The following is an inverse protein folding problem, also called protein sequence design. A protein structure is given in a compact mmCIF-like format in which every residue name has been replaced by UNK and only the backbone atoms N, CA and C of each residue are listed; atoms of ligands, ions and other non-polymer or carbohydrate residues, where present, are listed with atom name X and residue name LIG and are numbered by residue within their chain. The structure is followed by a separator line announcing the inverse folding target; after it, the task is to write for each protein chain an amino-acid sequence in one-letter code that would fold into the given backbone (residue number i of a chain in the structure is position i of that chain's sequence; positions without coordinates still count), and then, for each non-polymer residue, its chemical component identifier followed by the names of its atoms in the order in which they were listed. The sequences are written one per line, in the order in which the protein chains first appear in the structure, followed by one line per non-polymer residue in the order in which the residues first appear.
data_IF_651508033900
#
_entry.id   IF_651508033900
#
_cell.length_a   1.000
_cell.length_b   1.000
_cell.length_c   1.000
_cell.angle_alpha   90.00
_cell.angle_beta   90.00
_cell.angle_gamma   90.00
#
_symmetry.space_group_name_H-M   'P 1'
#
loop_
_entity.id
_entity.type
_entity.pdbx_description
1 polymer ?
#
# COMPACT_ATOMS: atom_id res chain seq x y z
N UNK A 1 15.74 15.56 22.35
CA UNK A 1 14.65 15.40 21.81
C UNK A 1 14.32 13.95 22.77
N UNK A 2 13.03 13.59 23.34
CA UNK A 2 12.77 12.48 23.90
C UNK A 2 11.03 11.73 23.43
N UNK A 3 10.93 11.08 23.61
CA UNK A 3 9.43 10.30 22.74
C UNK A 3 8.62 11.10 23.73
N UNK A 4 8.41 11.59 24.78
CA UNK A 4 7.45 11.89 25.58
C UNK A 4 7.18 13.26 25.13
N UNK A 5 7.91 14.26 24.95
CA UNK A 5 8.01 15.39 24.12
C UNK A 5 6.91 15.49 23.04
N UNK A 6 7.63 14.85 21.75
CA UNK A 6 6.89 14.81 20.61
C UNK A 6 5.28 14.05 20.96
N UNK A 7 5.24 12.92 21.15
CA UNK A 7 4.17 12.31 22.18
C UNK A 7 2.60 13.56 22.89
N UNK A 8 3.29 13.83 23.45
CA UNK A 8 2.89 15.32 24.52
C UNK A 8 2.51 16.47 23.19
N UNK A 9 2.98 17.31 22.55
CA UNK A 9 2.73 17.95 21.24
C UNK A 9 1.71 17.61 20.54
N UNK A 10 1.70 16.11 20.23
CA UNK A 10 0.46 15.54 19.12
C UNK A 10 -0.64 15.67 19.80
N UNK A 11 -0.64 15.10 21.16
CA UNK A 11 -1.67 14.65 22.02
C UNK A 11 -2.26 16.41 22.03
N UNK A 12 -1.32 16.96 22.34
CA UNK A 12 -2.25 18.46 22.45
C UNK A 12 -2.48 19.42 21.34
N UNK A 13 -2.91 18.36 20.17
CA UNK A 13 -2.97 18.88 19.38
C UNK A 13 -2.56 20.16 18.53
N UNK A 14 -0.93 20.03 18.50
CA UNK A 14 -0.06 20.81 18.33
C UNK A 14 1.00 19.89 16.80
N UNK A 15 1.16 20.73 15.87
CA UNK A 15 1.34 20.46 14.80
C UNK A 15 3.00 19.38 15.11
N UNK A 16 3.64 18.49 14.17
CA UNK A 16 4.93 17.74 14.36
C UNK A 16 5.58 18.54 13.44
N UNK A 17 6.88 18.65 13.54
CA UNK A 17 8.22 19.23 12.66
C UNK A 17 8.63 18.09 11.86
N UNK A 18 9.11 18.47 10.94
CA UNK A 18 9.81 17.22 9.94
C UNK A 18 10.90 16.41 11.07
N UNK A 19 11.55 16.87 12.02
CA UNK A 19 12.80 16.64 12.40
C UNK A 19 11.58 15.99 14.02
N UNK A 20 10.33 16.49 14.39
CA UNK A 20 10.01 15.50 15.43
C UNK A 20 9.57 14.03 14.50
N UNK A 21 9.09 14.21 13.32
CA UNK A 21 8.43 12.77 12.84
C UNK A 21 9.83 11.98 12.39
N UNK A 22 10.77 12.43 11.94
CA UNK A 22 11.92 11.68 11.73
C UNK A 22 12.72 10.80 13.25
N UNK A 23 12.48 11.86 13.87
CA UNK A 23 12.85 10.80 15.52
C UNK A 23 11.80 9.87 16.07
N UNK A 24 10.83 10.38 15.39
CA UNK A 24 9.49 8.90 15.65
C UNK A 24 10.11 8.09 14.94
N UNK A 25 10.28 8.13 13.40
CA UNK A 25 10.04 6.79 12.07
C UNK A 25 11.43 6.26 12.97
N UNK A 26 12.57 7.09 13.13
CA UNK A 26 14.35 6.49 13.70
C UNK A 26 13.79 5.34 14.39
N UNK A 27 13.12 6.16 15.87
CA UNK A 27 12.62 4.98 17.29
C UNK A 27 11.85 3.82 16.85
N UNK A 28 11.18 4.12 15.74
CA UNK A 28 10.50 2.96 14.98
C UNK A 28 11.47 1.32 15.08
N UNK A 29 12.46 1.94 14.17
CA UNK A 29 13.48 0.78 13.28
C UNK A 29 14.59 0.74 14.42
N UNK A 30 15.20 1.72 14.96
CA UNK A 30 16.49 0.93 15.77
C UNK A 30 15.71 0.71 17.46
N UNK A 31 14.31 0.85 17.61
CA UNK A 31 14.00 0.46 19.09
C UNK A 31 14.14 1.31 19.93
N UNK A 32 14.21 2.01 20.14
CA UNK A 32 14.44 3.33 20.67
C UNK A 32 13.03 3.92 21.40
N UNK A 33 12.10 3.90 20.91
CA UNK A 33 10.86 3.91 21.40
C UNK A 33 9.98 2.84 21.61
N UNK A 34 9.28 2.48 23.04
CA UNK A 34 8.91 1.16 23.16
C UNK A 34 7.69 0.92 22.50
N UNK A 35 7.01 0.08 22.96
CA UNK A 35 5.38 -0.67 21.87
C UNK A 35 4.45 0.54 22.60
N UNK A 36 4.35 0.67 23.90
CA UNK A 36 3.75 1.78 24.94
C UNK A 36 3.56 3.06 24.03
N UNK A 37 5.02 3.64 23.39
CA UNK A 37 5.29 4.83 23.46
C UNK A 37 4.37 5.04 21.72
N UNK A 38 5.02 3.97 21.01
CA UNK A 38 4.28 3.72 19.26
C UNK A 38 2.55 3.77 19.40
N UNK A 39 2.09 3.26 20.51
CA UNK A 39 0.44 3.23 20.88
C UNK A 39 0.51 4.46 21.07
N UNK A 40 0.80 5.13 21.89
CA UNK A 40 0.29 6.41 22.18
C UNK A 40 0.47 7.51 21.45
N UNK A 41 1.26 7.48 20.55
CA UNK A 41 1.66 8.29 19.59
C UNK A 41 0.66 8.04 18.29
N UNK A 42 0.22 6.63 17.60
CA UNK A 42 -0.65 5.95 16.95
C UNK A 42 -2.04 6.79 17.51
N UNK A 43 -2.29 6.83 18.85
CA UNK A 43 -4.01 6.92 19.31
C UNK A 43 -3.72 8.88 19.19
N UNK A 44 -2.89 9.33 19.68
CA UNK A 44 -2.48 11.09 19.54
C UNK A 44 -2.82 11.35 17.80
N UNK A 45 -2.48 10.61 17.05
CA UNK A 45 -2.44 10.98 15.63
C UNK A 45 -3.67 10.51 15.26
N UNK A 46 -4.40 9.13 15.85
CA UNK A 46 -5.94 9.16 15.01
C UNK A 46 -6.98 10.06 15.62
N UNK A 47 -6.57 10.52 16.95
CA UNK A 47 -7.60 11.43 17.85
C UNK A 47 -7.38 13.05 17.53
N UNK A 48 -6.19 13.24 16.63
CA UNK A 48 -6.18 14.51 16.19
C UNK A 48 -5.70 15.13 14.93
N UNK A 49 -5.54 13.91 14.19
CA UNK A 49 -5.29 14.18 12.81
C UNK A 49 -3.62 14.92 12.84
N UNK A 50 -2.99 14.66 11.22
CA UNK A 50 -2.12 15.19 11.38
C UNK A 50 -2.09 15.99 9.87
N UNK A 51 -1.60 17.07 9.33
CA UNK A 51 -1.54 18.24 8.69
C UNK A 51 -1.07 16.90 6.98
N UNK A 52 -1.63 17.72 6.28
CA UNK A 52 -1.06 17.41 4.77
C UNK A 52 0.67 17.02 4.97
N UNK A 53 1.05 18.23 5.07
CA UNK A 53 2.64 18.12 5.30
C UNK A 53 3.29 17.39 6.36
N UNK A 54 2.50 17.21 7.99
CA UNK A 54 3.25 16.44 8.66
C UNK A 54 2.52 14.75 7.90
N UNK A 55 1.87 14.34 6.80
CA UNK A 55 1.71 13.09 6.40
C UNK A 55 2.62 12.72 5.18
N UNK A 56 2.80 14.21 4.77
CA UNK A 56 3.89 14.05 3.55
C UNK A 56 5.68 13.64 4.87
N UNK A 57 5.94 14.27 5.32
CA UNK A 57 7.02 14.04 6.20
C UNK A 57 7.05 12.45 6.66
N UNK A 58 6.04 12.04 7.01
CA UNK A 58 5.68 10.80 7.92
C UNK A 58 6.06 9.79 6.83
N UNK A 59 5.03 9.98 5.56
CA UNK A 59 5.27 9.07 4.72
C UNK A 59 6.80 8.91 3.70
N UNK A 60 7.80 10.19 3.84
CA UNK A 60 8.88 10.15 3.34
C UNK A 60 9.78 9.32 4.24
N UNK A 61 9.67 9.79 5.45
CA UNK A 61 10.75 9.00 6.83
C UNK A 61 9.87 7.75 6.56
N UNK A 62 9.04 7.22 6.51
CA UNK A 62 9.15 5.71 6.55
C UNK A 62 9.28 4.68 5.32
N UNK A 63 9.31 5.52 4.22
CA UNK A 63 10.21 5.55 3.02
C UNK A 63 11.28 4.81 2.81
N UNK A 64 12.28 6.11 3.65
CA UNK A 64 13.49 6.24 3.74
C UNK A 64 14.00 5.20 5.07
N UNK A 65 13.00 5.16 5.74
CA UNK A 65 13.30 3.82 6.83
C UNK A 65 14.36 2.45 6.62
N UNK A 66 14.19 2.34 5.63
CA UNK A 66 15.07 1.41 4.85
C UNK A 66 15.36 1.06 3.39
N UNK A 67 15.03 -0.08 2.56
CA UNK A 67 15.89 0.30 1.52
C UNK A 67 14.48 1.02 0.20
N UNK A 68 15.20 0.88 -0.87
CA UNK A 68 14.26 1.89 -1.56
C UNK A 68 14.92 0.96 -3.39
N UNK A 69 14.14 0.92 -4.18
CA UNK A 69 14.47 0.19 -5.41
C UNK A 69 14.94 1.03 -6.32
N UNK A 70 15.88 1.14 -6.71
CA UNK A 70 16.49 1.91 -8.21
C UNK A 70 16.13 1.27 -9.35
N UNK A 71 15.53 1.67 -10.39
CA UNK A 71 14.86 0.65 -11.38
C UNK A 71 15.98 1.05 -12.77
N UNK A 72 16.62 2.24 -13.02
CA UNK A 72 17.47 3.03 -13.69
C UNK A 72 18.00 2.10 -14.58
N UNK A 73 18.78 1.54 -14.05
CA UNK A 73 20.08 0.17 -14.48
C UNK A 73 19.46 -0.64 -14.79
N UNK A 74 18.19 -0.71 -14.58
CA UNK A 74 17.40 -2.76 -14.81
C UNK A 74 16.34 -2.56 -15.87
N UNK A 75 15.73 -1.25 -16.24
CA UNK A 75 14.75 -0.82 -16.85
C UNK A 75 14.31 0.19 -17.17
N UNK A 76 14.07 0.69 -18.11
CA UNK A 76 13.25 2.19 -18.09
C UNK A 76 12.51 2.79 -17.01
N UNK A 77 12.77 3.18 -16.57
CA UNK A 77 12.55 3.91 -14.87
C UNK A 77 11.30 4.63 -15.19
N UNK A 78 10.65 5.08 -16.29
CA UNK A 78 9.88 6.12 -16.63
C UNK A 78 8.28 5.20 -17.04
N UNK A 79 8.98 4.26 -17.33
CA UNK A 79 7.92 2.71 -17.46
C UNK A 79 7.49 1.70 -16.55
N UNK A 80 8.19 2.73 -15.11
CA UNK A 80 7.94 1.55 -13.81
C UNK A 80 6.37 2.11 -13.35
N UNK A 81 5.08 1.31 -13.23
CA UNK A 81 4.09 1.63 -12.81
C UNK A 81 3.56 0.84 -11.68
N UNK A 82 2.31 1.09 -10.99
CA UNK A 82 1.62 0.35 -10.29
C UNK A 82 0.43 0.30 -10.17
N UNK A 83 -0.44 -0.30 -9.47
CA UNK A 83 -1.95 0.08 -9.50
C UNK A 83 -2.00 -0.20 -7.41
N UNK A 84 -2.92 0.56 -6.86
CA UNK A 84 -2.58 -0.29 -5.75
C UNK A 84 -4.37 -0.03 -5.48
N UNK A 85 -4.93 -1.15 -4.66
CA UNK A 85 -6.41 -1.01 -4.74
C UNK A 85 -6.46 -1.22 -2.68
N UNK A 86 -7.71 -0.38 -2.67
CA UNK A 86 -7.39 -0.58 -0.51
C UNK A 86 -8.58 -1.67 -0.82
N UNK A 87 -8.90 -2.90 -1.58
CA UNK A 87 -8.87 -4.00 -0.97
C UNK A 87 -10.86 -4.12 -1.17
N UNK A 88 -11.04 -5.46 -1.45
CA UNK A 88 -12.79 -5.50 -1.43
C UNK A 88 -12.80 -7.04 -1.70
N UNK A 89 -14.13 -7.52 -1.41
CA UNK A 89 -14.68 -8.88 -1.24
C UNK A 89 -14.42 -9.16 -3.14
N UNK A 90 -14.04 -10.08 -3.35
CA UNK A 90 -13.75 -10.56 -4.75
C UNK A 90 -13.01 -9.24 -5.52
N UNK A 91 -12.70 -8.66 -5.06
CA UNK A 91 -11.34 -7.57 -5.70
C UNK A 91 -10.09 -8.91 -6.50
N UNK A 92 -10.31 -8.68 -7.86
CA UNK A 92 -9.20 -9.86 -8.41
C UNK A 92 -8.39 -9.10 -9.49
N UNK A 93 -8.81 -7.29 -9.54
CA UNK A 93 -8.26 -6.69 -10.62
C UNK A 93 -6.54 -6.48 -10.91
N UNK A 94 -6.09 -6.53 -9.96
CA UNK A 94 -4.78 -6.74 -9.55
C UNK A 94 -3.92 -7.90 -10.73
N UNK A 95 -4.41 -9.16 -10.73
CA UNK A 95 -3.85 -10.36 -11.14
C UNK A 95 -4.12 -10.15 -12.41
N UNK A 96 -5.25 -9.76 -12.77
CA UNK A 96 -5.50 -9.60 -14.71
C UNK A 96 -4.76 -8.27 -14.96
N UNK A 97 -4.47 -6.64 -14.28
CA UNK A 97 -4.12 -5.85 -14.92
C UNK A 97 -2.60 -5.76 -15.13
N UNK A 98 -1.73 -6.61 -14.28
CA UNK A 98 -0.29 -6.55 -14.48
C UNK A 98 -0.03 -7.06 -15.13
N UNK A 99 -0.04 -7.98 -15.99
CA UNK A 99 0.28 -9.08 -16.35
C UNK A 99 -0.29 -8.25 -18.09
N UNK A 100 -1.76 -7.45 -18.19
CA UNK A 100 -1.42 -6.44 -19.60
C UNK A 100 -1.15 -5.71 -19.52
N UNK A 101 -0.73 -4.61 -18.56
CA UNK A 101 0.30 -3.77 -18.28
C UNK A 101 1.70 -4.25 -19.38
N UNK A 102 1.60 -5.09 -18.42
CA UNK A 102 3.54 -5.45 -18.64
C UNK A 102 3.37 -6.33 -21.18
N UNK A 103 2.48 -6.87 -20.89
CA UNK A 103 1.62 -6.73 -22.31
C UNK A 103 2.01 -5.64 -23.48
N UNK A 104 1.32 -4.64 -22.80
CA UNK A 104 1.45 -3.08 -23.16
C UNK A 104 2.98 -2.14 -22.97
N UNK A 105 4.22 -2.94 -22.33
CA UNK A 105 5.53 -2.55 -22.42
C UNK A 105 5.84 -1.71 -21.28
N UNK A 106 4.98 -2.04 -19.95
CA UNK A 106 5.13 -0.73 -18.65
C UNK A 106 6.18 -1.96 -18.04
N UNK A 107 6.61 -1.94 -16.98
CA UNK A 107 7.02 -2.77 -15.97
C UNK A 107 6.44 -2.59 -14.63
N UNK A 108 5.72 -3.78 -14.13
CA UNK A 108 4.74 -3.51 -12.82
C UNK A 108 5.26 -4.45 -11.58
N UNK A 109 6.35 -3.43 -10.98
CA UNK A 109 6.81 -4.26 -9.78
C UNK A 109 5.96 -4.23 -8.80
N UNK A 110 4.71 -4.84 -8.66
CA UNK A 110 3.49 -5.02 -7.84
C UNK A 110 3.82 -5.66 -6.21
N UNK A 111 4.16 -4.51 -5.23
CA UNK A 111 4.32 -4.78 -4.36
C UNK A 111 2.78 -4.95 -3.57
N UNK A 112 2.18 -6.09 -3.04
CA UNK A 112 0.74 -6.21 -2.14
C UNK A 112 0.64 -7.03 -1.30
N UNK A 113 -0.51 -6.86 -0.64
CA UNK A 113 -0.86 -7.04 1.00
C UNK A 113 -1.57 -8.14 0.65
N UNK A 114 -2.11 -8.44 2.58
CA UNK A 114 -2.77 -9.74 2.50
C UNK A 114 -4.16 -8.82 2.90
N UNK A 115 -5.20 -9.99 2.74
CA UNK A 115 -6.24 -9.85 3.44
C UNK A 115 -6.06 -9.06 4.59
N UNK A 116 -7.39 -8.09 4.76
CA UNK A 116 -7.65 -7.63 5.93
C UNK A 116 -9.24 -7.76 6.62
N UNK A 117 -9.70 -7.88 7.46
CA UNK A 117 -10.91 -7.71 7.93
C UNK A 117 -12.10 -9.50 6.99
N UNK A 118 -12.79 -8.72 6.87
CA UNK A 118 -13.55 -9.33 5.47
C UNK A 118 -13.30 -9.57 4.06
N UNK A 119 -11.83 -9.07 3.86
CA UNK A 119 -11.16 -9.20 2.25
C UNK A 119 -10.56 -9.80 2.02
N UNK A 120 -10.54 -10.74 0.62
CA UNK A 120 -9.10 -11.38 0.70
C UNK A 120 -8.10 -10.36 0.06
N UNK A 121 -6.47 -10.74 0.39
CA UNK A 121 -5.62 -10.40 0.14
C UNK A 121 -5.36 -11.18 -1.11
N UNK A 122 -4.52 -9.79 -2.16
CA UNK A 122 -3.78 -10.40 -3.21
C UNK A 122 -3.03 -11.53 -3.19
N UNK A 123 -1.92 -10.70 -2.25
CA UNK A 123 -1.29 -12.36 -1.84
C UNK A 123 -1.52 -13.64 -1.38
N UNK A 124 -3.00 -13.75 -0.61
CA UNK A 124 -3.36 -14.78 -0.29
C UNK A 124 -4.36 -15.68 -1.64
N UNK A 125 -4.25 -15.05 -2.55
CA UNK A 125 -4.32 -15.51 -3.72
C UNK A 125 -3.61 -15.92 -4.71
N UNK A 126 -2.45 -15.27 -4.61
CA UNK A 126 -0.96 -15.70 -5.69
C UNK A 126 -0.96 -17.04 -4.67
N UNK A 127 -0.90 -17.16 -2.94
CA UNK A 127 -0.10 -18.58 -2.01
C UNK A 127 -1.34 -19.21 -2.89
N UNK A 128 -2.50 -19.45 -3.39
CA UNK A 128 -2.79 -20.50 -4.06
C UNK A 128 -2.60 -20.94 -5.10
N UNK A 129 -1.46 -20.69 -5.84
CA UNK A 129 -1.22 -21.02 -7.27
C UNK A 129 0.55 -22.39 -6.95
N UNK A 130 0.05 -23.07 -7.07
CA UNK A 130 1.41 -24.14 -6.64
C UNK A 130 2.71 -23.84 -6.99
N UNK A 131 3.60 -23.27 -6.63
CA UNK A 131 5.38 -23.33 -6.84
C UNK A 131 5.24 -21.93 -6.89
N UNK A 132 4.54 -20.68 -6.75
CA UNK A 132 4.59 -19.56 -6.62
C UNK A 132 5.18 -19.10 -5.20
N UNK A 133 6.29 -18.17 -5.40
CA UNK A 133 6.71 -18.26 -4.52
C UNK A 133 6.30 -15.90 -4.02
N UNK A 134 5.49 -16.14 -3.01
CA UNK A 134 5.20 -14.44 -2.75
C UNK A 134 6.17 -13.51 -2.10
N UNK A 135 7.48 -14.33 -1.69
CA UNK A 135 8.19 -14.07 -0.67
C UNK A 135 9.99 -13.85 -1.27
N UNK A 136 10.19 -13.48 -2.71
CA UNK A 136 11.65 -13.67 -3.06
C UNK A 136 12.58 -12.99 -2.55
N UNK A 137 13.65 -13.24 -2.85
CA UNK A 137 14.68 -12.45 -2.58
C UNK A 137 14.66 -10.76 -3.52
N UNK A 138 15.22 -9.86 -2.81
CA UNK A 138 15.19 -8.44 -3.71
C UNK A 138 15.63 -8.90 -5.31
N UNK A 139 16.64 -9.97 -5.37
CA UNK A 139 17.40 -9.58 -6.76
C UNK A 139 16.97 -10.58 -7.96
N UNK A 140 15.92 -11.60 -7.45
CA UNK A 140 15.06 -12.38 -7.78
C UNK A 140 13.91 -11.45 -8.77
N UNK A 141 13.22 -10.69 -7.52
CA UNK A 141 11.93 -9.86 -7.90
C UNK A 141 12.49 -8.62 -9.07
N UNK A 142 13.41 -8.04 -8.66
CA UNK A 142 14.25 -7.43 -10.13
C UNK A 142 14.17 -8.19 -11.30
N UNK A 143 14.84 -9.38 -11.42
CA UNK A 143 14.97 -10.41 -12.61
C UNK A 143 13.76 -10.61 -13.27
N UNK A 144 12.78 -10.87 -12.37
CA UNK A 144 11.48 -11.37 -12.97
C UNK A 144 10.93 -10.02 -14.08
N UNK A 145 10.61 -9.00 -13.32
CA UNK A 145 10.32 -7.75 -13.30
C UNK A 145 10.66 -7.12 -14.39
N UNK A 146 12.83 -7.32 -14.84
CA UNK A 146 13.12 -7.19 -15.83
C UNK A 146 13.01 -8.17 -17.17
N UNK A 147 12.71 -9.34 -16.77
CA UNK A 147 12.35 -10.49 -18.24
C UNK A 147 10.82 -10.85 -18.64
N UNK A 148 9.66 -10.55 -17.67
CA UNK A 148 8.55 -10.79 -17.77
C UNK A 148 7.92 -9.42 -17.54
N UNK A 149 8.21 -8.25 -17.25
CA UNK A 149 7.43 -6.93 -17.35
C UNK A 149 6.86 -6.63 -16.06
N UNK A 150 6.26 -7.68 -15.22
CA UNK A 150 5.67 -7.77 -13.77
C UNK A 150 5.95 -8.95 -12.95
N UNK A 151 5.56 -8.50 -12.00
CA UNK A 151 5.91 -9.42 -10.74
C UNK A 151 5.16 -9.08 -9.89
N UNK A 152 4.04 -10.22 -8.78
CA UNK A 152 3.34 -9.62 -7.40
C UNK A 152 3.79 -10.29 -6.18
N UNK A 153 4.23 -9.43 -5.65
CA UNK A 153 4.77 -9.81 -4.48
C UNK A 153 4.32 -9.47 -2.73
N UNK A 154 4.69 -10.13 -2.06
CA UNK A 154 4.78 -9.36 -0.42
C UNK A 154 6.16 -7.98 -0.53
N UNK A 155 5.31 -7.15 0.69
CA UNK A 155 6.70 -6.46 1.03
C UNK A 155 7.79 -7.38 1.35
N UNK A 156 9.01 -6.76 1.16
CA UNK A 156 10.47 -7.52 1.80
C UNK A 156 10.40 -6.92 3.74
N UNK A 157 11.29 -7.88 3.66
CA UNK A 157 11.51 -7.34 5.38
C UNK A 157 11.85 -6.21 5.37
N UNK A 158 12.89 -5.11 4.15
CA UNK A 158 14.01 -4.06 4.62
C UNK A 158 12.98 -3.31 3.48
N UNK A 159 12.14 -3.10 2.99
CA UNK A 159 10.97 -1.87 1.98
C UNK A 159 10.31 -1.88 3.37
N UNK A 160 10.24 -0.03 3.96
CA UNK A 160 9.71 0.10 4.75
C UNK A 160 9.12 -0.53 5.89
N UNK A 161 10.36 -0.32 6.93
CA UNK A 161 10.36 -1.48 7.86
C UNK A 161 9.73 -0.49 8.73
N UNK A 162 9.84 0.92 9.33
CA UNK A 162 8.93 1.82 10.17
C UNK A 162 7.74 1.16 10.08
N UNK A 163 6.93 0.95 8.51
CA UNK A 163 5.29 0.68 8.57
C UNK A 163 5.11 -0.40 9.05
N UNK A 164 6.20 -1.66 9.06
CA UNK A 164 5.92 -2.75 9.08
C UNK A 164 5.75 -2.89 11.04
N UNK A 165 6.60 -2.26 11.42
CA UNK A 165 6.64 -1.84 12.76
C UNK A 165 5.51 -1.43 13.57
N UNK A 166 5.21 -0.19 13.07
CA UNK A 166 3.74 0.50 13.09
C UNK A 166 2.49 0.13 13.09
N UNK A 167 2.61 -0.75 11.81
CA UNK A 167 1.03 -1.46 11.37
C UNK A 167 0.86 -2.81 12.91
N UNK A 168 2.04 -3.33 12.92
CA UNK A 168 1.56 -4.44 13.95
C UNK A 168 1.23 -3.83 15.18
N UNK A 169 1.53 -2.31 15.28
CA UNK A 169 0.85 -1.74 16.86
C UNK A 169 -0.49 -1.18 16.80
N UNK A 170 -0.87 -0.74 15.49
CA UNK A 170 -2.11 0.20 15.28
C UNK A 170 -3.03 -0.80 15.03
N UNK A 171 -2.67 -2.37 14.66
CA UNK A 171 -3.89 -3.38 14.62
C UNK A 171 -3.96 -3.38 16.19
N UNK A 172 -3.14 -4.19 17.14
CA UNK A 172 -3.57 -4.09 18.43
C UNK A 172 -4.41 -2.89 19.50
N UNK A 173 -4.33 -1.58 18.68
CA UNK A 173 -4.64 -0.15 19.74
C UNK A 173 -5.82 -0.10 19.03
N UNK A 174 -6.50 -0.42 17.78
CA UNK A 174 -7.74 0.59 17.29
C UNK A 174 -7.41 1.31 16.47
N UNK A 175 -6.24 1.69 15.62
CA UNK A 175 -5.70 2.89 15.50
C UNK A 175 -5.96 2.49 13.52
N UNK A 176 -6.37 1.65 13.09
CA UNK A 176 -6.00 1.34 11.53
C UNK A 176 -6.66 2.20 11.21
N UNK A 177 -7.84 2.51 11.53
CA UNK A 177 -8.33 3.42 10.64
C UNK A 177 -8.14 5.08 10.46
N UNK A 178 -7.20 5.20 11.02
CA UNK A 178 -6.37 6.64 10.69
C UNK A 178 -6.05 7.41 9.48
N UNK A 179 -6.74 8.15 9.27
CA UNK A 179 -6.57 8.62 7.70
C UNK A 179 -4.79 8.81 6.99
N UNK A 180 -4.23 9.62 8.30
CA UNK A 180 -3.05 9.83 7.57
C UNK A 180 -2.11 8.78 7.92
N UNK A 181 -2.26 7.42 8.92
CA UNK A 181 -1.46 6.33 9.13
C UNK A 181 -1.89 5.58 7.98
N UNK A 182 -2.97 5.42 7.69
CA UNK A 182 -3.61 4.35 6.36
C UNK A 182 -2.69 5.13 5.02
N UNK A 183 -3.05 6.91 4.84
CA UNK A 183 -2.11 7.11 3.73
C UNK A 183 -0.48 6.82 4.01
N UNK A 184 0.00 7.30 4.91
CA UNK A 184 1.75 6.89 5.28
C UNK A 184 1.99 5.56 4.81
N UNK A 185 1.55 4.65 5.41
CA UNK A 185 1.06 3.08 5.14
C UNK A 185 1.68 2.63 3.78
N UNK A 186 0.63 3.46 3.12
CA UNK A 186 0.34 2.79 1.72
C UNK A 186 1.31 3.30 0.52
N UNK A 187 1.84 4.69 0.84
CA UNK A 187 2.55 5.02 0.14
C UNK A 187 3.62 4.88 0.49
N UNK A 188 4.45 4.93 1.56
CA UNK A 188 5.67 4.55 1.95
C UNK A 188 6.34 3.40 1.20
N UNK A 189 5.74 2.49 0.89
CA UNK A 189 5.79 0.98 0.56
C UNK A 189 5.82 1.41 -0.84
N UNK A 190 5.02 2.18 -1.85
CA UNK A 190 4.88 2.31 -2.85
C UNK A 190 5.70 3.40 -3.65
N UNK A 191 6.54 4.02 -2.96
CA UNK A 191 7.46 5.00 -3.24
C UNK A 191 8.99 4.15 -3.15
N UNK A 192 8.91 3.15 -1.90
CA UNK A 192 10.22 2.93 -1.39
C UNK A 192 10.29 1.78 -2.60
N UNK A 193 9.03 1.37 -3.82
CA UNK A 193 9.12 0.15 -4.71
C UNK A 193 9.95 0.76 -5.94
N UNK A 194 10.34 1.79 -6.00
CA UNK A 194 10.87 2.85 -7.26
C UNK A 194 9.29 3.49 -8.24
N UNK A 195 8.44 3.49 -8.30
CA UNK A 195 7.55 3.83 -9.13
C UNK A 195 7.39 5.45 -9.68
N UNK A 196 7.67 5.49 -11.30
CA UNK A 196 7.35 6.68 -11.68
C UNK A 196 6.22 7.32 -11.13
N UNK A 197 5.18 6.32 -11.85
CA UNK A 197 3.44 6.19 -11.59
C UNK A 197 2.86 5.29 -10.66
N UNK A 198 1.49 6.26 -10.24
CA UNK A 198 0.95 5.07 -9.54
C UNK A 198 -0.81 5.41 -9.77
N UNK A 199 -2.08 4.38 -9.82
CA UNK A 199 -3.06 4.74 -9.92
C UNK A 199 -3.52 4.13 -8.99
N UNK A 200 -4.24 4.56 -7.97
CA UNK A 200 -5.04 4.40 -6.60
C UNK A 200 -6.77 3.70 -7.18
N UNK A 201 -6.87 2.60 -6.86
CA UNK A 201 -7.94 1.90 -6.78
C UNK A 201 -8.91 1.93 -5.72
N UNK A 202 -9.28 2.82 -5.06
CA UNK A 202 -10.55 3.19 -4.19
C UNK A 202 -11.71 2.58 -4.01
N UNK A 203 -12.03 1.47 -3.49
CA UNK A 203 -12.99 0.27 -3.61
C UNK A 203 -14.44 1.41 -3.02
N UNK A 204 -15.77 1.62 -3.00
CA UNK A 204 -16.79 1.75 -2.31
C UNK A 204 -17.42 0.95 -2.39
N UNK A 205 -18.70 0.55 -1.39
CA UNK A 205 -19.36 0.04 -0.93
C UNK A 205 -19.04 -1.10 0.04
N UNK A 206 -20.42 -1.65 0.23
CA UNK A 206 -20.26 -3.10 1.25
C UNK A 206 -18.94 -4.19 1.26
N UNK A 207 -18.61 -4.23 0.08
CA UNK A 207 -17.67 -5.51 0.22
C UNK A 207 -16.60 -4.29 0.25
N UNK A 208 -15.82 -3.82 0.42
CA UNK A 208 -15.00 -2.71 1.03
C UNK A 208 -14.93 -2.16 2.41
N UNK A 209 -13.64 -1.63 2.40
CA UNK A 209 -13.72 -0.25 4.15
C UNK A 209 -14.26 0.35 3.85
N UNK A 210 -14.44 1.05 2.93
CA UNK A 210 -15.02 2.48 2.71
C UNK A 210 -16.32 2.39 2.37
N UNK A 211 -17.25 2.27 3.62
CA UNK A 211 -18.74 2.20 3.12
C UNK A 211 -19.34 3.05 1.75
N UNK A 212 -19.03 4.46 1.73
CA UNK A 212 -19.16 5.41 1.86
C UNK A 212 -18.59 6.28 0.75
N UNK A 213 -19.02 6.97 -0.78
CA UNK A 213 -18.27 7.54 -1.75
C UNK A 213 -17.71 8.24 -0.72
N UNK A 214 -18.12 9.65 0.31
CA UNK A 214 -17.36 10.52 0.84
C UNK A 214 -16.28 9.83 1.62
N UNK A 215 -16.52 9.02 2.29
CA UNK A 215 -15.24 8.62 3.15
C UNK A 215 -13.67 8.14 2.13
N UNK A 216 -14.61 7.68 0.49
CA UNK A 216 -13.53 7.25 -0.29
C UNK A 216 -12.81 8.03 -0.78
N UNK A 217 -13.69 9.90 -0.68
CA UNK A 217 -12.99 10.77 -1.56
C UNK A 217 -11.91 11.33 -0.64
N UNK A 218 -12.44 11.13 0.71
CA UNK A 218 -11.42 11.88 1.46
C UNK A 218 -9.98 10.96 1.67
N UNK A 219 -10.32 9.81 1.58
CA UNK A 219 -9.21 8.77 1.42
C UNK A 219 -8.08 8.93 -0.05
N UNK A 220 -9.09 9.00 -0.76
CA UNK A 220 -8.77 9.24 -2.31
C UNK A 220 -7.50 10.78 -2.66
N UNK A 221 -8.16 12.12 -1.88
CA UNK A 221 -7.78 12.98 -2.07
C UNK A 221 -6.65 13.12 -1.09
N UNK A 222 -6.56 12.30 0.02
CA UNK A 222 -4.92 12.06 0.85
C UNK A 222 -4.00 11.21 0.21
N UNK A 223 -4.10 10.70 0.00
CA UNK A 223 -3.14 9.73 -1.13
C UNK A 223 -3.04 10.41 -2.06
N UNK A 224 -3.40 11.03 -3.15
CA UNK A 224 -3.05 11.58 -3.94
C UNK A 224 -1.73 12.89 -3.49
N UNK A 225 -2.68 13.87 -2.85
CA UNK A 225 -1.92 14.74 -2.29
C UNK A 225 -0.90 14.39 -1.86
N UNK A 226 -0.45 13.30 -0.92
CA UNK A 226 0.64 12.63 -0.01
C UNK A 226 1.81 12.50 -1.36
N UNK A 227 0.98 11.49 -1.82
CA UNK A 227 1.85 11.47 -3.01
C UNK A 227 2.59 12.40 -3.93
N UNK A 228 1.59 13.25 -4.65
CA UNK A 228 1.89 14.52 -4.70
C UNK A 228 3.38 15.14 -4.51
N UNK A 229 3.09 15.52 -2.78
CA UNK A 229 4.20 16.34 -2.08
C UNK A 229 5.15 14.88 -2.02
N UNK A 230 5.13 13.43 -1.96
CA UNK A 230 6.46 12.99 -2.26
C UNK A 230 7.21 12.72 -3.67
N UNK A 231 6.55 13.46 -4.41
CA UNK A 231 7.01 13.44 -5.99
C UNK A 231 6.67 12.58 -6.64
N UNK A 232 5.60 11.75 -6.51
CA UNK A 232 5.19 10.39 -7.04
C UNK A 232 3.97 11.05 -8.08
N UNK A 233 4.12 10.80 -9.57
CA UNK A 233 2.74 10.58 -9.90
C UNK A 233 1.77 10.28 -9.82
N UNK A 234 0.65 10.49 -9.41
CA UNK A 234 -0.02 9.85 -8.56
C UNK A 234 -1.56 10.35 -9.20
N UNK A 235 -2.70 9.25 -9.54
CA UNK A 235 -4.11 9.64 -9.87
C UNK A 235 -5.09 8.52 -9.31
N UNK A 236 -6.27 8.55 -8.83
CA UNK A 236 -7.38 7.86 -7.93
C UNK A 236 -8.57 7.91 -9.03
N UNK A 237 -8.82 6.62 -9.15
CA UNK A 237 -10.09 6.09 -9.20
C UNK A 237 -11.31 5.70 -8.10
N UNK A 238 -12.25 5.86 -8.21
CA UNK A 238 -13.12 5.75 -7.03
C UNK A 238 -13.90 4.51 -7.97
N UNK A 239 -13.78 3.11 -7.25
CA UNK A 239 -14.70 1.61 -8.22
C UNK A 239 -15.91 1.39 -7.62
N UNK A 240 -16.46 0.86 -7.89
CA UNK A 240 -17.77 0.22 -7.24
C UNK A 240 -17.34 -1.33 -6.21
N UNK A 241 -18.11 -1.49 -5.05
CA UNK A 241 -17.48 -2.58 -4.43
C UNK A 241 -18.49 -3.33 -3.93
N UNK A 242 -20.16 -2.99 -4.23
CA UNK A 242 -20.98 -3.63 -3.56
C UNK A 242 -21.50 -5.28 -4.22
N UNK A 243 -20.52 -5.64 -4.75
CA UNK A 243 -20.92 -7.02 -5.57
C UNK A 243 -19.05 -7.48 -6.09
N UNK A 244 -18.89 -8.46 -5.65
CA UNK A 244 -17.66 -9.04 -6.05
C UNK A 244 -17.01 -8.90 -7.85
N UNK A 245 -16.50 -8.29 -8.28
CA UNK A 245 -15.60 -8.64 -9.36
C UNK A 245 -15.85 -9.95 -10.37
N UNK A 246 -16.50 -9.97 -11.19
CA UNK A 246 -16.61 -11.40 -12.25
C UNK A 246 -17.54 -12.16 -11.10
N UNK A 247 -17.40 -13.52 -11.15
CA UNK A 247 -18.65 -14.31 -10.62
C UNK A 247 -18.31 -15.20 -9.46
N UNK A 248 -16.58 -15.09 -8.71
CA UNK A 248 -16.67 -16.02 -8.12
C UNK A 248 -15.57 -15.27 -6.83
N UNK A 249 -15.83 -15.23 -5.79
CA UNK A 249 -14.68 -15.02 -4.45
C UNK A 249 -14.48 -16.30 -3.93
N UNK A 250 -13.45 -16.24 -3.23
CA UNK A 250 -12.35 -17.22 -2.72
C UNK A 250 -10.89 -17.44 -3.60
N UNK A 251 -9.77 -17.74 -2.73
CA UNK A 251 -8.85 -17.51 -3.22
C UNK A 251 -7.89 -18.15 -4.95
N UNK A 252 -7.75 -19.10 -4.70
CA UNK A 252 -8.19 -20.14 -5.61
C UNK A 252 -9.11 -19.98 -6.89
N UNK A 253 -10.57 -19.51 -6.86
CA UNK A 253 -11.14 -19.42 -7.74
C UNK A 253 -11.51 -17.88 -8.30
N UNK A 254 -11.07 -17.06 -7.61
CA UNK A 254 -10.59 -15.90 -8.32
C UNK A 254 -9.26 -15.94 -9.54
N UNK A 255 -8.07 -16.53 -8.67
CA UNK A 255 -7.41 -16.85 -9.66
C UNK A 255 -7.62 -17.85 -11.01
N UNK A 256 -8.09 -18.97 -11.04
CA UNK A 256 -8.88 -19.73 -11.84
C UNK A 256 -9.57 -18.35 -12.91
N UNK A 257 -10.38 -17.56 -12.26
CA UNK A 257 -11.33 -16.90 -12.72
C UNK A 257 -10.08 -15.82 -13.90
N UNK A 258 -9.10 -15.26 -13.31
CA UNK A 258 -8.50 -14.33 -13.77
C UNK A 258 -7.91 -15.40 -14.93
N UNK A 259 -7.59 -16.28 -14.94
CA UNK A 259 -7.06 -17.33 -15.86
C UNK A 259 -7.58 -17.61 -17.35
N UNK A 260 -9.09 -17.38 -16.78
CA UNK A 260 -9.81 -17.70 -17.74
C UNK A 260 -9.96 -16.45 -18.41
N UNK A 261 -10.27 -15.39 -17.59
CA UNK A 261 -10.42 -13.71 -18.59
C UNK A 261 -8.91 -13.75 -19.33
N UNK A 262 -7.65 -13.67 -18.90
CA UNK A 262 -6.35 -13.44 -20.01
C UNK A 262 -6.47 -14.45 -21.11
N UNK A 263 -7.11 -15.43 -20.91
CA UNK A 263 -7.23 -16.62 -21.79
C UNK A 263 -8.29 -16.31 -23.18
N UNK A 264 -8.92 -15.10 -22.77
CA UNK A 264 -10.17 -14.60 -23.34
C UNK A 264 -11.48 -15.94 -23.43
N UNK A 265 -11.21 -17.27 -22.46
CA UNK A 265 -12.04 -18.28 -22.45
C UNK A 265 -13.37 -17.36 -21.70
N UNK A 266 -13.49 -16.36 -20.92
CA UNK A 266 -13.90 -15.71 -20.01
C UNK A 266 -14.42 -13.96 -19.92
N UNK A 267 -15.82 -13.72 -20.19
CA UNK A 267 -15.56 -11.78 -20.28
C UNK A 267 -16.93 -11.86 -19.17
N UNK A 268 -16.28 -10.50 -18.33
CA UNK A 268 -17.32 -9.79 -17.51
C UNK A 268 -17.34 -8.77 -17.52
N UNK A 269 -18.22 -7.47 -17.76
CA UNK A 269 -18.32 -6.29 -18.09
C UNK A 269 -17.82 -5.30 -16.99
N UNK A 270 -18.38 -5.82 -15.22
CA UNK A 270 -17.73 -5.28 -14.43
C UNK A 270 -15.68 -5.26 -14.06
N UNK A 271 -15.50 -6.81 -14.99
CA UNK A 271 -13.73 -7.14 -14.12
C UNK A 271 -12.94 -6.53 -15.66
#
# INVERSE_FOLDING_TARGET
MIPQEIIRKKRDNQDLSKEDINFFVDGLTNGSFSDAQIAAMSMAIFSNGMTPEETVCLTEAMTNSGDTINWSEIVDSELVCDKHSTGGVGDKTSVILAPILAACGLYVPMISGRGLGHTGGTLDKFDSIPGYNTKPDLETFKKVVKDVGCAIIGQTSNLAPADKKLYSIRDIVGTVESLPLITSSILSKKIASGLSSLVLDVKVGNGSFNSTIDIARDLSNSLVRVAKGAGLHCEAILTDMNQVLGKSAGHTLEILECIKYIKNDFKDHRL
#
